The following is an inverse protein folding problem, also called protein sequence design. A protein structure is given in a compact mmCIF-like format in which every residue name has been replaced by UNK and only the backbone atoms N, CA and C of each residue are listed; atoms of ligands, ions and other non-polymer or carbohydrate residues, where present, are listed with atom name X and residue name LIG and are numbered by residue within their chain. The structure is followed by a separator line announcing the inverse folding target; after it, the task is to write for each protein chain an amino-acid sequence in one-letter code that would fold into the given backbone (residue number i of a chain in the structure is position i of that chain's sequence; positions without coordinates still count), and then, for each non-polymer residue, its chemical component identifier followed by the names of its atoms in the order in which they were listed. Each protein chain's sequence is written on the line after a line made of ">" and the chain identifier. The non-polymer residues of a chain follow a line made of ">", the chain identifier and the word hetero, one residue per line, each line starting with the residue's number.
data_IF_220651216070
#
_entry.id   IF_220651216070
#
_cell.length_a   1.000
_cell.length_b   1.000
_cell.length_c   1.000
_cell.angle_alpha   90.00
_cell.angle_beta   90.00
_cell.angle_gamma   90.00
#
_symmetry.space_group_name_H-M   'P 1'
#
loop_
_entity.id
_entity.type
_entity.pdbx_description
1 polymer ?
#
# COMPACT_ATOMS: atom_id res chain seq x y z
N UNK A 1 17.90 -7.75 -13.15
CA UNK A 1 17.23 -8.70 -12.56
C UNK A 1 16.05 -8.78 -12.39
N UNK A 2 15.36 -10.42 -11.68
CA UNK A 2 13.84 -10.49 -12.30
C UNK A 2 13.31 -10.39 -11.00
N UNK A 3 11.53 -10.13 -10.62
CA UNK A 3 11.09 -9.90 -10.03
C UNK A 3 10.96 -11.16 -8.82
N UNK A 4 11.11 -10.96 -7.45
CA UNK A 4 10.89 -12.04 -6.83
C UNK A 4 9.25 -12.27 -6.51
N UNK A 5 8.85 -13.26 -5.62
CA UNK A 5 7.73 -13.66 -5.07
C UNK A 5 7.50 -13.71 -3.88
N UNK A 6 6.98 -12.92 -2.87
CA UNK A 6 6.85 -12.34 -1.28
C UNK A 6 6.49 -14.09 -1.10
N UNK A 7 7.17 -14.53 0.20
CA UNK A 7 6.32 -15.33 0.66
C UNK A 7 5.87 -15.24 2.05
N UNK A 8 6.74 -14.48 3.09
CA UNK A 8 5.82 -14.01 4.45
C UNK A 8 6.31 -12.29 4.66
N UNK A 9 5.91 -11.71 5.68
CA UNK A 9 4.43 -12.10 5.88
C UNK A 9 3.02 -12.40 4.70
N UNK A 10 2.39 -12.79 5.01
CA UNK A 10 1.51 -12.97 3.59
C UNK A 10 0.73 -11.32 3.34
N UNK A 11 -0.32 -11.44 2.36
CA UNK A 11 -0.75 -10.51 2.33
C UNK A 11 -2.07 -10.25 3.02
N UNK A 12 -2.59 -9.20 3.66
CA UNK A 12 -3.45 -8.94 4.41
C UNK A 12 -3.97 -9.77 6.11
N UNK A 13 -2.54 -10.20 6.40
CA UNK A 13 -2.93 -11.21 7.71
C UNK A 13 -2.07 -10.36 8.34
N UNK A 14 -2.50 -10.96 9.65
CA UNK A 14 -2.24 -10.79 10.86
C UNK A 14 -0.86 -11.29 10.92
N UNK A 15 0.60 -10.98 11.53
CA UNK A 15 1.66 -11.21 12.00
C UNK A 15 1.81 -11.89 13.30
N UNK A 16 1.91 -12.84 13.84
CA UNK A 16 2.39 -13.37 15.27
C UNK A 16 4.03 -13.21 15.03
N UNK A 17 4.37 -12.76 15.92
CA UNK A 17 5.88 -12.80 16.16
C UNK A 17 6.40 -13.45 17.39
N UNK A 18 7.70 -14.58 17.30
CA UNK A 18 8.58 -14.81 18.29
C UNK A 18 9.29 -13.98 19.26
N UNK A 19 9.18 -13.48 20.02
CA UNK A 19 10.31 -12.61 21.25
C UNK A 19 9.69 -11.04 20.34
N UNK A 20 9.23 -10.50 22.13
CA UNK A 20 8.72 -9.34 22.06
C UNK A 20 8.86 -9.01 23.50
N UNK A 21 8.94 -7.69 23.23
CA UNK A 21 8.34 -6.76 24.28
C UNK A 21 6.95 -6.15 23.98
N UNK A 22 6.76 -5.44 25.29
CA UNK A 22 5.28 -4.70 24.57
C UNK A 22 4.91 -3.92 23.94
N UNK A 23 6.19 -3.16 23.45
CA UNK A 23 6.09 -2.31 22.15
C UNK A 23 6.49 -2.50 20.88
N UNK A 24 7.10 -3.99 20.97
CA UNK A 24 7.52 -4.20 19.26
C UNK A 24 8.03 -5.89 19.20
N UNK A 25 8.05 -6.46 18.07
CA UNK A 25 8.15 -7.51 17.54
C UNK A 25 8.80 -7.39 16.52
N UNK A 26 9.92 -8.68 16.48
CA UNK A 26 10.64 -9.33 15.44
C UNK A 26 9.75 -9.78 14.38
N UNK A 27 9.38 -9.42 13.25
CA UNK A 27 8.89 -9.87 11.79
C UNK A 27 10.12 -10.53 10.94
N UNK A 28 9.61 -11.57 10.47
CA UNK A 28 10.94 -12.50 9.29
C UNK A 28 9.89 -12.30 8.35
N UNK A 29 10.45 -11.81 7.32
CA UNK A 29 10.71 -11.28 6.03
C UNK A 29 11.07 -12.50 4.97
N UNK A 30 10.34 -13.15 4.41
CA UNK A 30 10.94 -14.40 3.13
C UNK A 30 10.26 -14.09 1.98
N UNK A 31 11.08 -14.49 0.69
CA UNK A 31 11.00 -14.12 -0.42
C UNK A 31 11.40 -14.99 -1.63
N UNK A 32 11.15 -15.40 -2.64
CA UNK A 32 12.03 -16.11 -3.88
C UNK A 32 13.08 -15.63 -4.40
N UNK A 33 14.04 -16.79 -4.31
CA UNK A 33 15.10 -15.59 -4.67
C UNK A 33 14.79 -15.66 -6.64
N UNK A 34 15.24 -14.92 -7.49
CA UNK A 34 15.23 -14.31 -8.67
C UNK A 34 16.56 -14.30 -9.43
N UNK A 35 16.01 -14.61 -10.57
CA UNK A 35 17.35 -14.84 -11.44
C UNK A 35 17.82 -13.02 -11.77
N UNK A 36 19.30 -13.54 -12.29
CA UNK A 36 20.61 -12.14 -12.17
C UNK A 36 20.58 -11.06 -11.38
N UNK A 37 20.48 -11.59 -10.45
CA UNK A 37 20.16 -10.88 -8.64
C UNK A 37 21.13 -11.42 -8.05
N UNK A 38 22.00 -9.80 -7.41
CA UNK A 38 23.44 -10.17 -6.47
C UNK A 38 22.84 -9.57 -4.97
N UNK A 39 21.46 -8.82 -5.10
CA UNK A 39 21.18 -8.51 -3.76
C UNK A 39 19.60 -7.56 -3.63
N UNK A 40 19.09 -8.04 -3.00
CA UNK A 40 17.55 -7.25 -2.86
C UNK A 40 17.43 -6.32 -1.49
N UNK A 41 17.24 -5.00 -2.04
CA UNK A 41 16.35 -4.11 -1.33
C UNK A 41 15.21 -4.29 -0.78
N UNK A 42 14.95 -4.71 1.03
CA UNK A 42 13.63 -5.01 1.54
C UNK A 42 13.22 -3.61 1.48
N UNK A 43 12.31 -3.11 1.62
CA UNK A 43 11.24 -1.55 2.26
C UNK A 43 10.03 -2.04 2.76
N UNK A 44 10.30 -1.50 3.99
CA UNK A 44 9.05 -1.44 5.04
C UNK A 44 8.42 -0.27 5.34
N UNK A 45 6.84 0.07 5.29
CA UNK A 45 6.91 1.47 5.55
C UNK A 45 5.50 0.89 7.07
N UNK A 46 5.65 1.90 7.90
CA UNK A 46 4.85 1.93 8.74
C UNK A 46 3.10 2.54 8.13
N UNK A 47 2.19 2.44 8.32
CA UNK A 47 1.27 3.02 7.88
C UNK A 47 0.56 4.14 8.32
N UNK A 48 0.55 3.93 9.83
CA UNK A 48 0.51 4.90 10.67
C UNK A 48 1.57 6.45 10.55
N UNK A 49 2.46 6.02 10.41
CA UNK A 49 3.48 6.85 10.61
C UNK A 49 4.16 7.50 9.14
N UNK A 50 3.64 6.61 7.98
CA UNK A 50 4.81 6.73 6.89
C UNK A 50 6.04 6.84 7.07
N UNK A 51 7.04 6.24 8.00
CA UNK A 51 8.01 5.98 7.92
C UNK A 51 8.50 4.86 7.08
N UNK A 52 9.19 4.61 6.59
CA UNK A 52 9.95 4.24 5.97
C UNK A 52 11.65 3.14 6.08
N UNK A 53 11.82 1.65 6.69
CA UNK A 53 13.11 1.22 6.59
C UNK A 53 13.17 0.82 5.42
N UNK A 54 14.77 0.72 4.98
CA UNK A 54 15.00 -0.07 3.81
C UNK A 54 16.42 -0.72 4.38
N UNK A 55 16.41 -1.89 3.81
CA UNK A 55 17.79 -2.78 4.35
C UNK A 55 18.18 -3.26 2.93
N UNK A 56 19.67 -3.33 2.61
CA UNK A 56 19.87 -3.86 1.39
C UNK A 56 20.79 -5.17 1.96
N UNK A 57 20.22 -6.28 1.50
CA UNK A 57 19.81 -7.83 1.77
C UNK A 57 20.47 -8.99 0.47
N UNK A 58 21.63 -9.56 0.62
CA UNK A 58 22.19 -10.83 -0.32
C UNK A 58 21.36 -11.80 0.14
N UNK A 59 20.70 -11.81 0.64
CA UNK A 59 19.44 -13.59 1.67
C UNK A 59 18.32 -13.24 0.77
N UNK A 60 17.57 -14.50 0.84
CA UNK A 60 15.81 -13.99 0.74
C UNK A 60 15.07 -14.39 1.98
N UNK A 61 15.80 -13.74 3.04
CA UNK A 61 14.81 -13.51 4.32
C UNK A 61 15.57 -12.85 4.93
N UNK A 62 14.97 -11.76 6.36
CA UNK A 62 15.38 -11.12 6.86
C UNK A 62 14.66 -10.91 8.20
N UNK A 63 15.11 -10.74 9.20
CA UNK A 63 14.63 -10.05 10.67
C UNK A 63 14.65 -8.91 11.03
N UNK A 64 13.51 -8.64 11.32
CA UNK A 64 13.18 -6.64 11.18
C UNK A 64 12.00 -6.87 12.48
N UNK A 65 13.13 -5.90 13.51
CA UNK A 65 12.31 -5.44 14.53
C UNK A 65 11.45 -4.32 14.10
N UNK A 66 9.65 -4.55 14.48
CA UNK A 66 9.05 -3.25 14.35
C UNK A 66 8.11 -3.39 15.23
N UNK A 67 7.58 -1.94 15.56
CA UNK A 67 6.82 -1.34 16.74
C UNK A 67 5.32 -2.44 16.22
N UNK A 68 4.34 -2.41 17.54
CA UNK A 68 3.56 -3.17 17.22
C UNK A 68 2.13 -2.36 17.71
N UNK A 69 0.81 -3.14 17.02
CA UNK A 69 -0.27 -2.44 16.76
C UNK A 69 -0.02 -1.10 15.42
N UNK A 70 0.22 -1.76 14.52
CA UNK A 70 0.34 -0.62 13.57
C UNK A 70 -0.22 -1.88 12.23
N UNK A 71 -0.49 -1.85 11.50
CA UNK A 71 -0.42 -2.03 10.03
C UNK A 71 0.95 -1.08 8.99
N UNK A 72 1.70 -2.25 8.63
CA UNK A 72 2.10 -2.07 7.40
C UNK A 72 2.55 -2.76 6.20
N UNK A 73 3.11 -2.08 5.08
CA UNK A 73 3.35 -2.14 3.97
C UNK A 73 4.58 -2.39 3.55
N UNK A 74 5.02 -3.57 2.52
CA UNK A 74 6.03 -4.39 2.70
C UNK A 74 6.57 -4.63 1.05
N UNK A 75 7.63 -4.42 0.63
CA UNK A 75 8.10 -5.28 -1.07
C UNK A 75 9.58 -5.00 -1.22
N UNK A 76 10.18 -6.15 -1.96
CA UNK A 76 11.36 -6.25 -2.04
C UNK A 76 11.93 -5.90 -3.75
N UNK A 77 13.27 -4.83 -3.95
CA UNK A 77 13.28 -4.53 -5.20
C UNK A 77 14.97 -5.49 -5.41
N UNK A 78 14.65 -6.30 -6.70
CA UNK A 78 16.02 -7.13 -7.11
C UNK A 78 16.53 -5.97 -7.51
N UNK A 79 18.22 -6.29 -7.56
CA UNK A 79 19.26 -5.34 -7.93
C UNK A 79 19.93 -6.09 -8.48
N UNK A 80 20.95 -5.99 -9.46
CA UNK A 80 22.16 -6.81 -9.82
C UNK A 80 23.34 -5.54 -10.38
N UNK A 81 24.56 -5.86 -9.92
CA UNK A 81 25.89 -5.20 -9.96
C UNK A 81 26.05 -4.87 -11.17
N UNK A 82 25.62 -5.95 -12.18
CA UNK A 82 25.77 -5.81 -13.96
C UNK A 82 24.92 -4.83 -14.55
N UNK A 83 23.83 -3.83 -13.85
CA UNK A 83 23.42 -3.13 -14.40
C UNK A 83 22.40 -2.17 -13.77
N UNK A 84 22.32 -1.07 -14.12
CA UNK A 84 20.82 -0.28 -13.55
C UNK A 84 19.92 -0.82 -13.26
N UNK A 85 19.15 -1.40 -14.09
CA UNK A 85 17.98 -1.84 -14.03
C UNK A 85 17.57 -2.91 -12.87
N UNK A 86 16.33 -1.97 -12.14
CA UNK A 86 15.50 -2.80 -11.20
C UNK A 86 14.35 -3.93 -10.98
N UNK A 87 13.93 -4.51 -10.32
CA UNK A 87 12.66 -5.34 -10.32
C UNK A 87 12.16 -5.08 -9.04
N UNK A 88 10.72 -4.49 -9.20
CA UNK A 88 10.18 -5.10 -7.82
C UNK A 88 9.30 -5.98 -7.91
N UNK A 89 8.83 -6.35 -6.46
CA UNK A 89 7.98 -7.37 -6.15
C UNK A 89 6.28 -6.53 -6.66
N UNK A 90 5.39 -7.22 -5.89
CA UNK A 90 4.29 -6.77 -5.63
C UNK A 90 4.05 -6.02 -3.80
N UNK A 91 3.13 -5.32 -3.76
CA UNK A 91 3.15 -4.61 -2.34
C UNK A 91 2.57 -6.24 -1.60
N UNK A 92 3.08 -6.14 -0.29
CA UNK A 92 2.25 -6.75 0.38
C UNK A 92 1.33 -6.05 1.73
N UNK A 93 0.71 -6.44 2.45
CA UNK A 93 -0.03 -5.69 4.14
C UNK A 93 0.17 -6.86 4.84
N UNK A 94 0.44 -6.03 6.28
CA UNK A 94 0.22 -7.02 6.97
C UNK A 94 -0.10 -5.91 8.15
N UNK A 95 -0.70 -6.83 9.41
CA UNK A 95 -0.93 -6.27 10.65
C UNK A 95 -0.13 -6.97 11.48
N UNK A 96 0.93 -5.92 12.56
CA UNK A 96 1.97 -6.74 13.95
C UNK A 96 1.15 -6.33 14.95
N UNK A 97 0.32 -6.95 15.08
CA UNK A 97 -0.24 -7.00 16.52
C UNK A 97 0.22 -6.86 17.72
N UNK A 98 -1.13 -5.79 18.29
CA UNK A 98 -0.67 -5.01 19.73
C UNK A 98 -0.77 -6.00 20.66
N UNK A 99 -0.65 -5.13 22.05
CA UNK A 99 -0.86 -5.82 23.49
C UNK A 99 -2.48 -5.47 23.38
N UNK A 100 -3.23 -6.74 23.44
CA UNK A 100 -4.91 -6.61 23.38
C UNK A 100 -5.15 -5.68 22.73
N UNK A 101 -5.51 -5.51 21.30
CA UNK A 101 -6.17 -4.45 20.89
C UNK A 101 -8.11 -4.90 20.46
N UNK A 102 -9.08 -4.17 21.06
CA UNK A 102 -9.95 -4.41 20.70
C UNK A 102 -10.63 -4.00 19.37
N UNK A 103 -9.88 -3.41 19.32
CA UNK A 103 -10.08 -3.09 17.49
C UNK A 103 -8.91 -2.55 16.19
N UNK A 104 -8.67 -3.36 15.19
CA UNK A 104 -7.79 -3.16 14.03
C UNK A 104 -7.91 -1.66 13.49
N UNK A 105 -7.05 -1.15 13.22
CA UNK A 105 -7.16 -0.21 12.10
C UNK A 105 -7.17 -0.70 10.87
N UNK A 106 -7.69 0.18 9.71
CA UNK A 106 -8.70 -0.44 8.53
C UNK A 106 -6.42 -0.52 7.87
N UNK A 107 -6.58 -1.96 6.83
CA UNK A 107 -5.56 -1.59 5.74
C UNK A 107 -5.38 -0.31 4.79
N UNK A 108 -4.60 0.19 4.21
CA UNK A 108 -4.43 1.37 3.05
C UNK A 108 -5.27 0.61 2.18
N UNK A 109 -6.26 1.28 1.71
CA UNK A 109 -7.22 0.64 0.45
C UNK A 109 -6.23 0.40 -0.69
N UNK A 110 -6.42 -0.88 -1.64
CA UNK A 110 -5.81 -1.08 -2.79
C UNK A 110 -6.30 -0.65 -3.88
N UNK A 111 -5.86 0.65 -4.91
CA UNK A 111 -6.29 1.35 -5.84
C UNK A 111 -6.17 0.23 -6.86
N UNK A 112 -7.19 0.21 -7.26
CA UNK A 112 -7.53 -0.63 -8.82
C UNK A 112 -7.76 -0.06 -10.01
N UNK A 113 -8.41 0.78 -10.19
CA UNK A 113 -8.43 2.04 -11.35
C UNK A 113 -8.89 3.54 -11.08
N UNK A 114 -8.06 4.42 -11.64
CA UNK A 114 -7.46 4.32 -13.27
C UNK A 114 -6.04 3.78 -12.08
N UNK A 115 -5.10 3.32 -12.76
CA UNK A 115 -3.98 2.53 -12.20
C UNK A 115 -2.74 4.01 -11.97
N UNK A 116 -1.41 3.81 -11.30
CA UNK A 116 -1.01 4.62 -11.26
C UNK A 116 0.31 4.69 -12.13
N UNK A 117 0.00 6.34 -13.26
CA UNK A 117 0.53 6.46 -14.36
C UNK A 117 -0.11 5.98 -15.75
N UNK A 118 -1.08 5.64 -15.77
CA UNK A 118 -2.12 5.34 -16.66
C UNK A 118 -2.60 6.70 -17.28
N UNK A 119 -3.09 6.33 -18.75
CA UNK A 119 -3.68 7.07 -19.31
C UNK A 119 -5.42 6.53 -20.05
N UNK A 120 -5.83 7.62 -19.73
CA UNK A 120 -7.46 7.46 -20.16
C UNK A 120 -7.75 8.32 -21.30
N UNK A 121 -8.31 7.45 -22.40
CA UNK A 121 -8.26 8.39 -23.62
C UNK A 121 -10.00 8.61 -23.57
N UNK A 122 -10.42 10.10 -24.04
CA UNK A 122 -11.95 10.35 -24.50
C UNK A 122 -12.78 9.63 -23.75
N UNK A 123 -12.77 10.10 -22.28
CA UNK A 123 -13.49 9.64 -21.34
C UNK A 123 -13.93 11.24 -20.20
N UNK A 124 -15.04 11.56 -20.17
CA UNK A 124 -15.26 12.61 -19.16
C UNK A 124 -15.55 12.16 -18.07
N UNK A 125 -15.70 11.14 -17.83
CA UNK A 125 -16.56 10.44 -16.74
C UNK A 125 -15.60 8.95 -15.93
N UNK A 126 -15.06 9.44 -15.64
CA UNK A 126 -13.52 8.23 -14.67
C UNK A 126 -14.18 7.00 -13.25
N UNK A 127 -14.32 6.19 -13.83
CA UNK A 127 -14.82 4.89 -12.69
C UNK A 127 -13.77 4.70 -11.82
N UNK A 128 -13.41 5.56 -10.36
CA UNK A 128 -12.24 4.60 -9.44
C UNK A 128 -12.80 3.81 -9.02
N UNK A 129 -11.81 3.09 -9.07
CA UNK A 129 -12.17 1.67 -8.02
C UNK A 129 -10.84 1.12 -6.85
N UNK A 130 -11.33 0.39 -6.26
CA UNK A 130 -10.36 0.03 -5.02
C UNK A 130 -11.31 -1.05 -4.22
N UNK A 131 -10.03 -1.60 -3.58
CA UNK A 131 -10.99 -2.71 -2.15
C UNK A 131 -10.11 -2.33 -0.91
N UNK A 132 -11.19 -2.46 -0.21
CA UNK A 132 -10.44 -1.94 1.26
C UNK A 132 -10.37 -3.45 1.85
N UNK A 133 -9.96 -3.68 3.10
CA UNK A 133 -9.69 -4.55 3.67
C UNK A 133 -9.54 -4.37 5.53
N UNK A 134 -9.86 -5.09 6.21
CA UNK A 134 -9.99 -4.57 7.88
C UNK A 134 -10.45 -6.45 8.47
N UNK A 135 -9.24 -6.29 9.39
CA UNK A 135 -9.26 -7.13 10.47
C UNK A 135 -10.58 -7.81 10.71
N UNK A 136 -11.20 -6.79 11.60
CA UNK A 136 -12.22 -6.70 11.96
C UNK A 136 -13.90 -6.99 11.36
N UNK A 137 -13.53 -6.59 10.11
CA UNK A 137 -14.45 -6.45 8.94
C UNK A 137 -15.42 -5.67 9.57
N UNK A 138 -15.06 -4.38 9.90
CA UNK A 138 -16.20 -3.26 10.40
C UNK A 138 -15.92 -2.11 9.15
N UNK A 139 -15.34 -1.85 8.53
CA UNK A 139 -15.14 -0.77 7.51
C UNK A 139 -16.48 -0.27 7.53
N UNK A 140 -16.37 0.98 7.80
CA UNK A 140 -17.86 2.10 7.70
C UNK A 140 -17.41 2.90 6.28
N UNK A 141 -16.95 3.17 5.87
CA UNK A 141 -17.12 3.95 4.84
C UNK A 141 -15.63 4.75 4.09
N UNK A 142 -15.74 5.14 3.05
CA UNK A 142 -14.46 5.73 2.27
C UNK A 142 -14.53 6.97 2.19
N UNK A 143 -13.49 7.65 1.90
CA UNK A 143 -13.42 8.81 1.29
C UNK A 143 -12.19 8.98 0.13
N UNK A 144 -12.72 9.60 -0.88
CA UNK A 144 -12.00 9.75 -2.11
C UNK A 144 -11.56 10.88 -2.62
N UNK A 145 -10.46 11.23 -2.38
CA UNK A 145 -9.92 12.70 -3.05
C UNK A 145 -8.75 12.33 -4.28
N UNK A 146 -9.12 13.74 -5.06
CA UNK A 146 -8.77 13.99 -6.13
C UNK A 146 -8.13 15.03 -6.26
N UNK A 147 -6.86 14.94 -6.57
CA UNK A 147 -6.06 16.69 -7.00
C UNK A 147 -5.79 16.59 -8.91
N UNK A 148 -5.95 17.60 -9.16
CA UNK A 148 -5.77 18.14 -10.16
C UNK A 148 -4.16 18.86 -10.11
N UNK A 149 -3.26 17.92 -10.52
CA UNK A 149 -1.85 18.55 -10.48
C UNK A 149 -1.39 19.73 -11.15
N UNK A 150 -2.37 20.07 -11.98
CA UNK A 150 -1.47 21.13 -12.98
C UNK A 150 -2.08 22.51 -11.86
N UNK A 151 -2.81 22.50 -11.38
CA UNK A 151 -3.88 23.81 -10.89
C UNK A 151 -3.54 23.73 -9.22
N UNK A 152 -3.65 22.58 -8.61
CA UNK A 152 -3.35 21.77 -7.23
C UNK A 152 -5.04 21.81 -6.52
N UNK A 153 -6.01 22.13 -7.43
CA UNK A 153 -7.68 22.08 -7.49
C UNK A 153 -8.06 20.28 -6.46
N UNK A 154 -8.34 20.41 -5.71
CA UNK A 154 -8.87 19.27 -4.62
C UNK A 154 -10.35 19.09 -4.65
N UNK A 155 -10.70 17.49 -5.05
CA UNK A 155 -11.89 17.36 -5.05
C UNK A 155 -11.95 16.34 -3.85
N UNK A 156 -13.12 16.56 -2.89
CA UNK A 156 -13.59 15.10 -2.67
C UNK A 156 -14.81 14.76 -2.01
N UNK A 157 -15.19 13.29 -1.89
CA UNK A 157 -16.25 12.98 -1.63
C UNK A 157 -16.08 11.77 -0.26
N UNK A 158 -17.09 12.03 0.44
CA UNK A 158 -17.13 11.25 1.40
C UNK A 158 -17.86 10.25 1.72
N UNK A 159 -17.69 9.52 2.76
CA UNK A 159 -18.71 8.58 3.22
C UNK A 159 -19.28 7.93 2.25
N UNK A 160 -18.54 7.49 1.36
CA UNK A 160 -19.01 6.41 0.04
C UNK A 160 -19.12 5.06 0.80
N UNK A 161 -19.52 3.99 0.57
CA UNK A 161 -20.20 2.59 1.22
C UNK A 161 -19.85 1.65 0.00
N UNK A 162 -19.47 1.85 -1.12
CA UNK A 162 -19.29 0.88 -2.50
C UNK A 162 -18.04 1.33 -2.50
N UNK A 163 -17.21 0.46 -3.18
CA UNK A 163 -15.68 0.34 -3.59
C UNK A 163 -15.33 0.57 -4.80
N UNK A 164 -16.64 1.50 -5.23
CA UNK A 164 -16.21 2.33 -6.62
C UNK A 164 -17.07 3.37 -6.47
N UNK A 165 -16.80 4.38 -7.73
CA UNK A 165 -17.14 6.15 -7.44
C UNK A 165 -17.02 6.54 -8.58
N UNK A 166 -18.15 7.29 -9.57
CA UNK A 166 -18.54 7.58 -10.48
C UNK A 166 -17.86 9.45 -10.61
N UNK A 167 -16.91 10.09 -11.37
CA UNK A 167 -16.83 11.30 -11.24
C UNK A 167 -16.49 11.81 -12.64
N UNK A 168 -16.76 12.71 -12.80
CA UNK A 168 -16.79 13.93 -14.15
C UNK A 168 -15.42 14.53 -13.83
N UNK A 169 -14.76 14.39 -14.60
CA UNK A 169 -13.58 15.02 -15.04
C UNK A 169 -13.14 15.75 -16.18
N UNK A 170 -12.12 17.44 -16.16
CA UNK A 170 -11.71 17.58 -17.07
C UNK A 170 -10.60 16.84 -18.11
N UNK A 171 -11.08 16.82 -19.30
CA UNK A 171 -9.75 15.96 -20.40
C UNK A 171 -8.83 17.05 -20.30
N UNK A 172 -7.66 16.15 -20.55
CA UNK A 172 -6.19 17.54 -20.78
C UNK A 172 -5.29 17.70 -19.66
N UNK A 173 -5.75 16.71 -18.38
CA UNK A 173 -5.26 16.79 -16.73
C UNK A 173 -4.81 15.58 -16.72
N UNK A 174 -3.62 15.77 -15.56
CA UNK A 174 -2.98 15.07 -14.99
C UNK A 174 -3.65 14.56 -13.55
N UNK A 175 -4.28 13.51 -12.97
CA UNK A 175 -4.94 13.89 -11.43
C UNK A 175 -4.17 12.63 -10.93
N UNK A 176 -4.21 13.35 -8.95
CA UNK A 176 -3.39 12.40 -8.21
C UNK A 176 -5.07 11.63 -7.26
N UNK A 177 -4.97 10.45 -7.05
CA UNK A 177 -5.99 10.42 -6.56
C UNK A 177 -6.03 9.40 -4.98
N UNK A 178 -6.64 9.19 -4.19
CA UNK A 178 -6.02 8.83 -2.87
C UNK A 178 -7.49 8.16 -2.17
N UNK A 179 -7.15 6.75 -1.29
CA UNK A 179 -8.70 6.64 -0.77
C UNK A 179 -7.82 6.85 0.74
N UNK A 180 -9.28 7.27 1.68
CA UNK A 180 -9.19 7.11 3.10
C UNK A 180 -10.36 5.74 3.54
N UNK A 181 -9.90 5.16 3.96
CA UNK A 181 -10.78 4.17 4.50
C UNK A 181 -11.11 4.31 5.80
N UNK A 182 -12.75 4.05 6.10
CA UNK A 182 -12.45 4.62 7.77
C UNK A 182 -13.57 3.05 8.42
N UNK A 183 -12.83 2.75 9.60
CA UNK A 183 -13.91 1.56 10.18
C UNK A 183 -15.01 2.01 11.15
N UNK A 184 -15.76 1.68 11.86
CA UNK A 184 -16.98 1.87 12.96
C UNK A 184 -16.35 2.21 14.35
N UNK A 185 -15.61 2.78 14.54
CA UNK A 185 -14.25 3.09 15.64
C UNK A 185 -13.86 4.64 15.21
N UNK A 186 -14.17 4.97 14.11
CA UNK A 186 -13.45 5.96 13.64
C UNK A 186 -12.29 5.91 13.53
N UNK A 187 -11.39 4.77 12.88
CA UNK A 187 -9.97 4.69 13.11
C UNK A 187 -9.99 4.81 11.18
N UNK A 188 -8.70 5.65 11.07
CA UNK A 188 -8.21 5.85 9.69
C UNK A 188 -7.14 5.41 9.02
N UNK A 189 -7.34 4.74 7.62
CA UNK A 189 -5.93 4.98 7.17
C UNK A 189 -6.22 5.23 5.48
N UNK A 190 -4.95 5.82 4.97
CA UNK A 190 -5.34 6.50 3.53
C UNK A 190 -4.25 5.85 3.19
N UNK A 191 -4.74 5.10 1.51
CA UNK A 191 -3.38 4.66 0.73
C UNK A 191 -2.75 5.81 0.10
N UNK A 192 -1.60 4.97 -0.68
CA UNK A 192 -0.79 5.67 -1.62
C UNK A 192 -1.09 6.50 -2.74
N UNK A 193 -0.99 7.76 -3.01
CA UNK A 193 -1.49 8.33 -4.54
C UNK A 193 -1.16 7.42 -5.21
N UNK A 194 -1.88 7.94 -5.93
CA UNK A 194 -2.28 6.85 -7.95
C UNK A 194 -2.12 8.25 -8.81
N UNK A 195 -1.46 8.68 -9.43
CA UNK A 195 -1.56 9.68 -10.71
C UNK A 195 -1.75 8.62 -12.23
N UNK A 196 -3.03 9.75 -12.81
CA UNK A 196 -3.23 9.29 -14.14
C UNK A 196 -3.28 10.75 -15.26
N UNK A 197 -3.07 10.20 -16.59
CA UNK A 197 -3.63 11.31 -17.14
C UNK A 197 -5.12 11.00 -17.95
N UNK A 198 -5.53 12.21 -18.56
CA UNK A 198 -7.07 12.08 -18.69
C UNK A 198 -6.62 12.91 -20.20
N UNK A 199 -6.51 11.85 -21.16
CA UNK A 199 -5.84 12.36 -22.46
C UNK A 199 -7.13 12.54 -23.47
N UNK A 200 -7.14 13.67 -24.21
CA UNK A 200 -8.10 13.72 -25.12
C UNK A 200 -8.74 12.42 -26.35
#
# INVERSE_FOLDING_TARGET
>A
PERVTLINPENNNTCLFSNSNANSGDVEFTWTEAKHTDNYDLIIENQLTNLKNSRTINQTFARVKLERGAPYSWYVVSKSESTENIALSETRNFYLEGLSQLTHIPFPAKLISPLNESIINSADIVTFQWEGYDLDGDIDNYDLIIENTSNGEEIKYEKIVSQNFEVELQIGNIYSWKITTRDKENNLSSSVNSTFELAN
#
